data_IF_529281402279
#
_entry.id   IF_529281402279
#
_cell.length_a   1.000
_cell.length_b   1.000
_cell.length_c   1.000
_cell.angle_alpha   90.00
_cell.angle_beta   90.00
_cell.angle_gamma   90.00
#
_symmetry.space_group_name_H-M   'P 1'
#
loop_
_entity.id
_entity.type
_entity.pdbx_description
1 polymer ?
#
# COMPACT_ATOMS: atom_id res chain seq x y z
N UNK A 1 10.89 21.27 -2.86
CA UNK A 1 10.59 22.09 -1.87
C UNK A 1 9.90 23.04 -1.65
N UNK A 2 9.65 23.21 -0.13
CA UNK A 2 8.86 23.76 0.87
C UNK A 2 8.81 25.21 0.86
N UNK A 3 7.35 26.06 0.61
CA UNK A 3 7.80 27.13 0.44
C UNK A 3 8.17 27.87 2.13
N UNK A 4 8.82 29.01 2.35
CA UNK A 4 8.68 29.67 3.14
C UNK A 4 6.98 29.67 4.16
N UNK A 5 7.41 29.57 5.47
CA UNK A 5 5.66 29.91 6.22
C UNK A 5 5.30 31.01 6.12
N UNK A 6 5.46 32.20 5.80
CA UNK A 6 5.10 33.41 5.60
C UNK A 6 4.28 33.36 3.84
N UNK A 7 4.73 32.66 3.50
CA UNK A 7 4.56 32.72 2.00
C UNK A 7 3.30 31.81 1.47
N UNK A 8 2.95 30.59 2.68
CA UNK A 8 2.35 29.61 2.27
C UNK A 8 0.50 29.65 2.99
N UNK A 9 1.12 30.65 4.16
CA UNK A 9 -0.25 31.63 4.50
C UNK A 9 -1.13 32.83 3.70
N UNK A 10 -0.04 33.37 2.49
CA UNK A 10 -0.63 34.18 1.86
C UNK A 10 -1.17 33.33 0.59
N UNK A 11 -0.58 32.26 0.32
CA UNK A 11 -1.18 31.59 -1.15
C UNK A 11 -2.73 31.15 -0.54
N UNK A 12 -2.92 30.15 0.84
CA UNK A 12 -3.81 29.84 1.08
C UNK A 12 -5.06 30.99 1.42
N UNK A 13 -4.38 32.05 1.90
CA UNK A 13 -5.90 33.29 2.11
C UNK A 13 -5.94 33.19 0.73
N UNK A 14 -5.22 33.54 -0.60
CA UNK A 14 -5.50 34.23 -1.85
C UNK A 14 -6.80 32.94 -2.08
N UNK A 15 -6.08 31.74 -2.31
CA UNK A 15 -6.95 30.39 -2.81
C UNK A 15 -8.80 30.70 -2.03
N UNK A 16 -8.41 31.01 -0.92
CA UNK A 16 -9.65 31.13 0.20
C UNK A 16 -10.70 32.44 -0.59
N UNK A 17 -9.78 33.37 -0.84
CA UNK A 17 -10.71 34.61 -1.37
C UNK A 17 -11.15 34.35 -2.93
N UNK A 18 -10.73 33.88 -3.63
CA UNK A 18 -11.15 33.45 -4.59
C UNK A 18 -12.26 32.20 -4.92
N UNK A 19 -12.38 31.56 -3.90
CA UNK A 19 -13.16 30.28 -3.92
C UNK A 19 -14.55 30.86 -3.33
N UNK A 20 -14.50 32.06 -2.58
CA UNK A 20 -15.51 32.86 -1.58
C UNK A 20 -16.15 33.47 -2.77
N UNK A 21 -15.61 34.19 -3.64
CA UNK A 21 -15.82 35.39 -4.68
C UNK A 21 -16.51 34.16 -5.83
N UNK A 22 -16.34 33.09 -5.75
CA UNK A 22 -16.69 31.92 -7.11
C UNK A 22 -17.87 31.52 -6.73
N UNK A 23 -18.70 31.52 -5.48
CA UNK A 23 -19.59 31.11 -4.74
C UNK A 23 -19.76 29.58 -4.95
N UNK A 24 -18.27 28.98 -4.70
CA UNK A 24 -18.58 27.57 -5.15
C UNK A 24 -19.33 26.30 -4.29
N UNK A 25 -20.35 25.87 -4.53
CA UNK A 25 -20.99 24.93 -3.46
C UNK A 25 -20.65 23.88 -3.19
N UNK A 26 -19.59 23.27 -3.90
CA UNK A 26 -18.90 21.80 -3.52
C UNK A 26 -17.72 21.86 -3.62
N UNK A 27 -16.70 21.13 -2.42
CA UNK A 27 -15.66 20.78 -2.42
C UNK A 27 -14.11 22.00 -2.93
N UNK A 28 -14.04 22.55 -1.80
CA UNK A 28 -13.28 23.45 -2.32
C UNK A 28 -11.75 22.49 -2.76
N UNK A 29 -10.06 23.47 -2.94
CA UNK A 29 -9.49 22.56 -4.17
C UNK A 29 -8.78 21.66 -2.50
N UNK A 30 -8.76 22.18 -1.59
CA UNK A 30 -8.31 21.32 -0.66
C UNK A 30 -8.72 20.30 -0.28
N UNK A 31 -10.47 20.81 0.22
CA UNK A 31 -11.06 18.98 0.20
C UNK A 31 -10.87 17.84 -0.90
N UNK A 32 -10.79 18.60 -2.51
CA UNK A 32 -10.68 17.85 -4.01
C UNK A 32 -9.25 17.02 -3.69
N UNK A 33 -8.33 18.28 -3.16
CA UNK A 33 -6.61 17.10 -3.17
C UNK A 33 -7.07 16.03 -1.51
N UNK A 34 -7.62 16.23 -1.00
CA UNK A 34 -7.42 15.33 0.06
C UNK A 34 -8.42 14.14 -0.40
N UNK A 35 -9.14 13.82 -1.14
CA UNK A 35 -10.40 13.11 -1.42
C UNK A 35 -9.60 12.45 -2.31
N UNK A 36 -8.41 13.27 -3.31
CA UNK A 36 -7.68 12.34 -4.24
C UNK A 36 -6.81 11.37 -3.78
N UNK A 37 -6.16 12.33 -2.85
CA UNK A 37 -5.21 11.82 -1.61
C UNK A 37 -5.57 10.32 -1.34
N UNK A 38 -6.35 10.09 -0.74
CA UNK A 38 -7.32 9.34 0.10
C UNK A 38 -7.59 8.20 -0.76
N UNK A 39 -8.07 8.47 -1.99
CA UNK A 39 -8.37 7.61 -3.05
C UNK A 39 -7.08 6.97 -3.46
N UNK A 40 -6.25 7.52 -3.42
CA UNK A 40 -4.80 7.18 -4.09
C UNK A 40 -4.20 6.28 -2.67
N UNK A 41 -4.34 6.94 -1.79
CA UNK A 41 -3.99 5.75 -0.57
C UNK A 41 -4.68 4.55 -0.24
N UNK A 42 -5.76 4.66 -0.38
CA UNK A 42 -6.75 3.38 -0.26
C UNK A 42 -6.24 1.97 -1.60
N UNK A 43 -6.54 2.88 -2.47
CA UNK A 43 -6.19 1.78 -3.86
C UNK A 43 -4.63 1.35 -4.07
N UNK A 44 -3.44 1.49 -3.36
CA UNK A 44 -2.57 1.83 -2.74
C UNK A 44 -2.29 0.22 -2.18
N UNK A 45 -3.13 0.69 -0.52
CA UNK A 45 -3.61 -0.34 0.50
C UNK A 45 -4.00 -1.09 0.28
N UNK A 46 -5.09 -1.29 -0.70
CA UNK A 46 -5.77 -2.36 -0.69
C UNK A 46 -5.25 -3.60 -1.99
N UNK A 47 -4.20 -2.58 -3.32
CA UNK A 47 -3.50 -3.26 -4.16
C UNK A 47 -2.36 -4.63 -2.95
N UNK A 48 -1.92 -4.20 -1.74
CA UNK A 48 -0.80 -4.48 -1.14
C UNK A 48 -2.43 -5.37 -0.17
N UNK A 49 -2.83 -5.20 0.30
CA UNK A 49 -3.41 -6.54 0.97
C UNK A 49 -4.10 -7.38 0.24
N UNK A 50 -4.82 -7.21 -1.20
CA UNK A 50 -5.04 -8.14 -2.49
C UNK A 50 -3.44 -8.97 -2.65
N UNK A 51 -2.77 -8.79 -2.57
CA UNK A 51 -1.29 -9.14 -3.10
C UNK A 51 -0.99 -10.67 -1.87
N UNK A 52 -1.33 -9.83 -0.35
CA UNK A 52 -0.98 -11.01 0.57
C UNK A 52 -1.68 -11.67 0.54
N UNK A 53 -3.08 -11.78 0.42
CA UNK A 53 -4.32 -12.74 0.48
C UNK A 53 -4.23 -13.45 -0.85
N UNK A 54 -4.12 -13.07 -1.85
CA UNK A 54 -3.97 -13.53 -3.01
C UNK A 54 -2.80 -14.53 -2.59
N UNK A 55 -1.61 -14.38 -2.34
CA UNK A 55 -0.25 -15.33 -2.10
C UNK A 55 -0.45 -16.35 -1.03
N UNK A 56 -1.78 -16.05 0.58
CA UNK A 56 -1.97 -16.95 1.08
C UNK A 56 -2.94 -17.74 0.96
N UNK A 57 -3.51 -17.54 -0.22
CA UNK A 57 -4.70 -18.24 -0.54
C UNK A 57 -3.80 -19.31 -1.66
N UNK A 58 -3.02 -18.99 -2.51
CA UNK A 58 -2.41 -20.27 -2.80
C UNK A 58 -1.42 -20.80 -2.46
N UNK A 59 -0.62 -20.47 -1.02
CA UNK A 59 -0.42 -21.52 -0.04
C UNK A 59 -1.20 -22.18 0.59
N UNK A 60 -2.43 -21.67 0.64
CA UNK A 60 -3.28 -22.62 1.05
C UNK A 60 -3.52 -23.71 0.78
N UNK A 61 -4.23 -23.47 -0.48
CA UNK A 61 -4.36 -24.23 -1.64
C UNK A 61 -3.50 -25.09 -2.27
N UNK A 62 -2.05 -24.51 -2.41
CA UNK A 62 -1.12 -25.71 -2.07
C UNK A 62 -0.94 -26.64 -1.35
N UNK A 63 -0.27 -26.30 -0.15
CA UNK A 63 0.06 -26.89 1.33
C UNK A 63 -1.18 -27.19 1.89
N UNK A 64 -2.24 -26.78 2.04
CA UNK A 64 -2.88 -26.84 3.50
C UNK A 64 -2.43 -25.77 4.52
N UNK A 65 -3.05 -26.23 5.82
CA UNK A 65 -3.41 -25.65 6.48
C UNK A 65 -1.81 -24.67 7.16
N UNK A 66 -2.02 -23.47 6.78
CA UNK A 66 -0.85 -22.43 6.92
C UNK A 66 -0.11 -22.32 8.51
N UNK A 67 0.88 -22.17 8.78
CA UNK A 67 0.89 -21.65 10.73
C UNK A 67 0.84 -19.97 10.26
N UNK A 68 0.48 -20.21 11.78
CA UNK A 68 0.43 -18.30 12.12
C UNK A 68 1.67 -17.77 11.99
N UNK A 69 3.00 -18.22 12.13
CA UNK A 69 4.16 -17.44 11.87
C UNK A 69 4.09 -16.88 10.53
N UNK A 70 3.97 -18.09 9.33
CA UNK A 70 3.69 -17.45 8.22
C UNK A 70 3.10 -16.47 7.86
N UNK A 71 1.20 -17.04 7.82
CA UNK A 71 1.03 -15.51 7.72
C UNK A 71 1.53 -14.25 8.03
N UNK A 72 1.37 -14.33 9.82
CA UNK A 72 1.90 -12.80 10.15
C UNK A 72 3.49 -12.12 9.28
N UNK A 73 4.57 -13.03 8.99
CA UNK A 73 5.17 -12.85 7.86
C UNK A 73 4.96 -12.42 6.82
N UNK A 74 3.79 -13.11 6.02
CA UNK A 74 3.30 -12.58 4.72
C UNK A 74 2.55 -11.15 4.84
N UNK A 75 1.70 -10.72 6.19
CA UNK A 75 1.27 -9.78 6.35
C UNK A 75 2.15 -8.19 7.08
N UNK A 76 3.43 -8.96 7.54
CA UNK A 76 4.39 -7.79 7.66
C UNK A 76 5.33 -7.20 6.74
N UNK A 77 4.99 -7.81 4.80
CA UNK A 77 5.73 -7.55 3.73
C UNK A 77 5.09 -6.06 3.50
N UNK A 78 5.26 -5.02 3.36
CA UNK A 78 4.67 -4.14 2.66
C UNK A 78 5.26 -3.46 1.30
N UNK A 79 5.92 -4.35 0.47
CA UNK A 79 5.99 -4.03 -0.87
C UNK A 79 5.39 -5.28 -1.70
N UNK A 80 4.57 -4.79 -2.43
CA UNK A 80 3.55 -5.45 -3.34
C UNK A 80 4.35 -6.59 -4.29
N UNK A 81 5.89 -5.68 -4.87
CA UNK A 81 7.02 -6.73 -5.99
C UNK A 81 7.18 -7.21 -5.21
N UNK A 82 7.68 -7.80 -3.17
CA UNK A 82 7.83 -8.62 -3.14
C UNK A 82 7.09 -9.60 -2.76
N UNK A 83 5.79 -9.33 -2.69
CA UNK A 83 4.80 -10.60 -2.94
C UNK A 83 4.18 -10.81 -4.18
N UNK A 84 4.73 -10.50 -5.09
CA UNK A 84 4.63 -10.86 -6.78
C UNK A 84 5.38 -11.93 -6.77
N UNK A 85 6.57 -11.31 -6.82
CA UNK A 85 8.13 -12.30 -6.62
C UNK A 85 7.75 -13.63 -5.95
N UNK A 86 7.08 -13.55 -4.64
CA UNK A 86 6.82 -14.97 -3.81
C UNK A 86 5.65 -15.57 -4.20
N UNK A 87 4.61 -14.89 -5.10
CA UNK A 87 3.83 -15.73 -5.41
C UNK A 87 4.36 -16.18 -7.12
N UNK A 88 5.44 -15.77 -7.58
CA UNK A 88 5.82 -16.62 -9.00
C UNK A 88 6.59 -17.63 -8.11
N UNK A 89 7.00 -17.71 -7.08
CA UNK A 89 8.17 -18.89 -6.43
C UNK A 89 7.23 -19.67 -6.11
N UNK A 90 6.26 -19.32 -4.96
CA UNK A 90 5.57 -20.11 -4.69
C UNK A 90 4.69 -21.14 -5.42
N UNK A 91 4.39 -20.62 -7.09
CA UNK A 91 3.93 -21.92 -7.64
C UNK A 91 5.15 -23.02 -8.54
N UNK A 92 6.51 -22.57 -8.04
CA UNK A 92 7.27 -23.43 -8.43
C UNK A 92 7.62 -24.58 -7.70
N UNK A 93 8.05 -24.01 -6.17
CA UNK A 93 8.02 -24.72 -4.91
C UNK A 93 7.49 -25.21 -4.70
N UNK A 94 7.89 -27.24 -4.38
CA UNK A 94 7.28 -28.42 -4.54
C UNK A 94 6.76 -28.89 -2.61
N UNK A 95 7.59 -28.14 -2.00
CA UNK A 95 7.03 -27.89 -0.12
C UNK A 95 6.94 -26.46 0.36
N UNK A 96 6.13 -26.76 1.46
CA UNK A 96 6.23 -25.42 2.38
C UNK A 96 7.47 -25.29 2.50
N UNK A 97 8.16 -26.09 3.43
CA UNK A 97 9.83 -25.80 3.63
C UNK A 97 10.20 -24.97 2.72
N UNK A 98 10.31 -25.59 1.47
CA UNK A 98 11.02 -24.84 0.94
C UNK A 98 10.61 -23.15 0.30
N UNK A 99 9.30 -23.04 0.78
CA UNK A 99 8.83 -22.00 0.52
C UNK A 99 9.16 -21.16 1.78
N UNK A 100 9.19 -21.51 3.17
CA UNK A 100 9.71 -20.90 4.24
C UNK A 100 11.26 -20.55 4.02
N UNK A 101 12.10 -21.32 3.40
CA UNK A 101 13.31 -20.75 2.97
C UNK A 101 13.81 -19.69 2.34
N UNK A 102 12.39 -19.03 1.63
CA UNK A 102 12.09 -17.94 0.92
C UNK A 102 11.64 -16.93 1.70
N UNK A 103 11.14 -17.28 2.55
CA UNK A 103 10.90 -16.18 3.33
C UNK A 103 11.59 -15.58 4.28
N UNK A 104 12.50 -16.63 4.74
CA UNK A 104 13.62 -16.08 5.64
C UNK A 104 14.35 -15.11 4.91
N UNK A 105 14.75 -13.71 6.19
CA UNK A 105 16.11 -12.74 5.57
C UNK A 105 17.50 -13.68 4.94
N UNK A 106 17.31 -13.53 3.71
CA UNK A 106 18.47 -14.09 3.21
C UNK A 106 19.84 -13.23 4.15
N UNK A 107 19.78 -13.83 5.28
CA UNK A 107 21.58 -13.38 5.77
C UNK A 107 22.17 -13.41 4.73
N UNK A 108 22.64 -12.64 4.02
CA UNK A 108 23.64 -12.38 3.05
C UNK A 108 24.60 -11.30 3.69
N UNK A 109 25.87 -11.49 3.64
CA UNK A 109 27.32 -10.80 4.19
C UNK A 109 27.07 -9.08 3.74
#
# INVERSE_FOLDING_TARGET
MSLPEDLDDLFWQEVRQYEEEKNMPYVTSVERIGIKKGIQQGIQQGMLEEARDMLLELLEERFGVLSSSTVTQIKAIGQREVLKGLFKQALRVQSMDQFKELLLPKMSD
#
